data_IF_654138650478
#
_entry.id   IF_654138650478
#
_cell.length_a   1.000
_cell.length_b   1.000
_cell.length_c   1.000
_cell.angle_alpha   90.00
_cell.angle_beta   90.00
_cell.angle_gamma   90.00
#
_symmetry.space_group_name_H-M   'P 1'
#
loop_
_entity.id
_entity.type
_entity.pdbx_description
1 polymer ?
#
# COMPACT_ATOMS: atom_id res chain seq x y z
N UNK A 1 29.45 -29.56 19.83
CA UNK A 1 28.60 -30.99 20.01
C UNK A 1 27.80 -31.28 19.37
N UNK A 2 27.36 -31.53 18.18
CA UNK A 2 26.24 -31.91 17.50
C UNK A 2 25.19 -32.68 17.99
N UNK A 3 24.18 -32.15 18.36
CA UNK A 3 22.97 -33.22 18.57
C UNK A 3 22.27 -33.35 17.97
N UNK A 4 22.56 -33.80 16.34
CA UNK A 4 21.93 -34.88 15.77
C UNK A 4 21.33 -36.72 16.21
N UNK A 5 21.12 -36.40 16.77
CA UNK A 5 21.04 -38.05 17.17
C UNK A 5 19.66 -38.55 16.47
N UNK A 6 19.98 -39.31 15.48
CA UNK A 6 19.16 -39.86 14.60
C UNK A 6 17.33 -40.33 14.51
N UNK A 7 17.25 -39.56 13.48
CA UNK A 7 16.17 -39.52 13.14
C UNK A 7 14.63 -39.02 13.50
N UNK A 8 14.75 -38.90 14.70
CA UNK A 8 13.59 -38.22 15.16
C UNK A 8 13.33 -36.28 15.35
N UNK A 9 12.51 -35.99 14.36
CA UNK A 9 12.53 -34.71 14.58
C UNK A 9 11.76 -34.46 15.57
N UNK A 10 12.48 -33.94 17.28
CA UNK A 10 11.71 -33.47 18.05
C UNK A 10 10.91 -32.15 17.91
N UNK A 11 9.70 -32.09 18.42
CA UNK A 11 8.70 -30.67 18.29
C UNK A 11 9.47 -29.69 18.95
N UNK A 12 10.35 -29.68 20.02
CA UNK A 12 11.27 -28.88 20.08
C UNK A 12 12.15 -27.92 18.93
N UNK A 13 12.60 -28.98 17.99
CA UNK A 13 13.30 -27.89 16.96
C UNK A 13 12.03 -27.75 15.62
N UNK A 14 11.20 -28.19 15.87
CA UNK A 14 10.10 -27.62 14.74
C UNK A 14 9.68 -25.62 15.32
N UNK A 15 9.69 -26.30 16.53
CA UNK A 15 9.15 -25.16 17.19
C UNK A 15 10.18 -23.81 17.05
N UNK A 16 11.21 -24.38 17.23
CA UNK A 16 12.88 -23.40 16.75
C UNK A 16 12.79 -22.84 15.75
N UNK A 17 12.74 -23.74 14.49
CA UNK A 17 13.02 -23.31 13.37
C UNK A 17 11.23 -22.65 13.22
N UNK A 18 10.06 -22.86 13.34
CA UNK A 18 9.55 -22.23 13.37
C UNK A 18 9.37 -21.05 13.57
N UNK A 19 10.20 -20.40 14.73
CA UNK A 19 10.15 -19.30 15.40
C UNK A 19 10.96 -18.53 14.94
N UNK A 20 11.98 -19.39 14.61
CA UNK A 20 13.41 -18.40 13.20
C UNK A 20 12.38 -17.83 12.04
N UNK A 21 11.78 -18.88 11.33
CA UNK A 21 11.21 -18.02 10.37
C UNK A 21 10.21 -17.37 10.57
N UNK A 22 9.30 -17.68 11.74
CA UNK A 22 8.32 -16.17 11.81
C UNK A 22 9.14 -14.94 12.63
N UNK A 23 10.45 -14.58 13.50
CA UNK A 23 10.88 -13.66 13.43
C UNK A 23 11.73 -13.18 12.24
N UNK A 24 12.19 -13.69 11.11
CA UNK A 24 12.09 -12.77 9.98
C UNK A 24 11.10 -12.26 9.37
N UNK A 25 9.89 -12.99 9.35
CA UNK A 25 8.70 -13.49 8.47
C UNK A 25 7.77 -11.87 9.52
N UNK A 26 7.82 -11.63 10.95
CA UNK A 26 7.86 -10.87 11.42
C UNK A 26 7.94 -8.87 11.00
N UNK A 27 9.35 -9.18 11.14
CA UNK A 27 10.14 -7.77 10.60
C UNK A 27 9.90 -7.40 9.31
N UNK A 28 9.75 -8.23 8.62
CA UNK A 28 9.26 -8.05 7.21
C UNK A 28 8.02 -7.62 6.68
N UNK A 29 7.15 -8.31 7.89
CA UNK A 29 5.67 -7.89 7.99
C UNK A 29 5.66 -6.58 8.25
N UNK A 30 6.45 -6.39 9.12
CA UNK A 30 6.24 -4.41 9.75
C UNK A 30 6.82 -3.54 8.72
N UNK A 31 7.59 -4.22 8.74
CA UNK A 31 8.26 -3.48 7.00
C UNK A 31 7.59 -3.01 5.67
N UNK A 32 6.71 -4.34 5.76
CA UNK A 32 5.56 -3.89 4.54
C UNK A 32 4.53 -3.26 5.02
N UNK A 33 3.95 -3.84 6.04
CA UNK A 33 2.50 -2.51 6.53
C UNK A 33 2.99 -1.23 6.17
N UNK A 34 4.55 -0.98 6.49
CA UNK A 34 4.55 0.65 6.53
C UNK A 34 4.80 0.80 4.70
N UNK A 35 5.30 -0.04 4.25
CA UNK A 35 5.43 0.65 2.99
C UNK A 35 4.25 0.09 1.85
N UNK A 36 3.36 -0.74 2.42
CA UNK A 36 2.17 -1.47 1.67
C UNK A 36 0.68 0.20 2.16
N UNK A 37 0.84 0.36 3.20
CA UNK A 37 0.55 1.84 3.69
C UNK A 37 0.67 3.00 2.66
N UNK A 38 1.87 3.21 2.32
CA UNK A 38 2.58 4.48 1.75
C UNK A 38 2.31 4.22 0.15
N UNK A 39 2.69 2.78 -0.04
CA UNK A 39 2.08 3.15 -1.60
C UNK A 39 0.62 3.16 -1.98
N UNK A 40 -0.86 2.35 -1.31
CA UNK A 40 -2.24 2.25 -0.82
C UNK A 40 -2.40 3.87 -0.87
N UNK A 41 -1.53 4.78 -0.48
CA UNK A 41 -1.86 6.04 0.21
C UNK A 41 -1.66 6.66 -1.33
N UNK A 42 -0.32 6.68 -1.85
CA UNK A 42 -0.04 7.09 -3.13
C UNK A 42 -0.85 7.18 -4.11
N UNK A 43 -1.61 5.49 -4.49
CA UNK A 43 -2.91 5.22 -5.35
C UNK A 43 -3.35 6.02 -4.82
N UNK A 44 -4.02 6.11 -4.16
CA UNK A 44 -5.51 6.94 -4.07
C UNK A 44 -5.06 8.87 -4.51
N UNK A 45 -4.22 8.79 -3.66
CA UNK A 45 -3.78 10.63 -4.46
C UNK A 45 -3.70 11.03 -5.66
N UNK A 46 -3.30 9.55 -6.28
CA UNK A 46 -3.01 9.52 -7.96
C UNK A 46 -3.82 10.15 -8.72
N UNK A 47 -4.86 8.63 -8.20
CA UNK A 47 -6.55 8.36 -8.55
C UNK A 47 -7.66 9.79 -8.43
N UNK A 48 -6.91 10.31 -7.62
CA UNK A 48 -8.44 11.44 -7.34
C UNK A 48 -7.59 12.90 -8.15
N UNK A 49 -5.62 12.83 -8.22
CA UNK A 49 -5.59 14.18 -8.67
C UNK A 49 -5.67 13.97 -10.31
N UNK A 50 -5.44 12.49 -11.28
CA UNK A 50 -6.24 12.10 -12.60
C UNK A 50 -7.56 12.43 -12.64
N UNK A 51 -8.56 12.10 -12.16
CA UNK A 51 -9.95 12.61 -11.66
C UNK A 51 -9.98 14.15 -12.02
N UNK A 52 -9.26 15.03 -10.41
CA UNK A 52 -9.59 16.27 -10.46
C UNK A 52 -8.60 17.07 -11.91
N UNK A 53 -7.67 16.46 -12.68
CA UNK A 53 -7.39 16.68 -13.63
C UNK A 53 -8.44 17.12 -15.29
N UNK A 54 -8.96 15.69 -15.28
CA UNK A 54 -9.63 15.25 -15.91
C UNK A 54 -11.03 16.24 -16.36
N UNK A 55 -11.41 16.33 -15.00
CA UNK A 55 -12.59 17.44 -14.75
C UNK A 55 -12.12 18.54 -14.76
N UNK A 56 -11.19 19.23 -14.67
CA UNK A 56 -11.03 20.78 -14.62
C UNK A 56 -10.69 20.92 -16.30
N UNK A 57 -10.05 20.02 -16.84
CA UNK A 57 -10.17 20.15 -18.59
C UNK A 57 -11.21 20.52 -19.39
N UNK A 58 -12.10 19.49 -18.91
CA UNK A 58 -13.61 19.65 -19.24
C UNK A 58 -14.32 20.82 -18.65
N UNK A 59 -14.30 21.54 -17.37
CA UNK A 59 -14.68 22.58 -16.83
C UNK A 59 -14.43 23.79 -17.10
N UNK A 60 -13.20 24.06 -17.80
CA UNK A 60 -12.97 25.10 -18.43
C UNK A 60 -13.25 25.20 -19.67
N UNK A 61 -14.14 23.94 -20.59
CA UNK A 61 -14.08 24.06 -21.78
C UNK A 61 -15.76 24.27 -22.15
N UNK A 62 -16.35 23.93 -21.21
CA UNK A 62 -17.75 24.59 -20.23
C UNK A 62 -17.81 25.55 -19.34
N UNK A 63 -17.36 26.27 -19.65
CA UNK A 63 -17.41 27.53 -18.80
C UNK A 63 -18.14 28.43 -19.13
N UNK A 64 -19.46 28.67 -19.20
CA UNK A 64 -20.48 29.42 -19.08
C UNK A 64 -20.09 30.75 -19.68
N UNK A 65 -19.71 30.97 -20.75
CA UNK A 65 -19.85 32.48 -21.52
C UNK A 65 -20.89 33.56 -20.81
N UNK A 66 -20.62 34.36 -19.56
CA UNK A 66 -22.32 34.84 -18.92
C UNK A 66 -22.14 36.31 -19.75
N UNK A 67 -22.94 35.89 -21.19
CA UNK A 67 -23.14 37.18 -21.80
C UNK A 67 -23.72 38.41 -20.76
N UNK A 68 -22.79 39.19 -20.48
CA UNK A 68 -23.62 40.42 -19.16
C UNK A 68 -24.31 40.92 -20.42
N UNK A 69 -25.73 40.67 -20.56
CA UNK A 69 -26.33 41.75 -20.65
C UNK A 69 -27.07 43.25 -20.36
N UNK A 70 -26.70 44.42 -20.49
CA UNK A 70 -27.26 45.64 -19.83
C UNK A 70 -28.37 45.96 -20.07
N UNK A 71 -29.28 45.30 -19.03
CA UNK A 71 -30.82 46.07 -19.21
C UNK A 71 -30.90 47.33 -18.59
N UNK A 72 -30.83 48.42 -19.75
CA UNK A 72 -31.15 49.64 -19.87
C UNK A 72 -32.64 50.00 -19.61
#
# INVERSE_FOLDING_TARGET
MTLVDNGQISRNDIENKLREIRGDVDTATESAKSVGLIVAVAVVVAVVGIAFLSGRRRGRKLSTVVEIRRVG
#
